data_IF_471315175437
#
_entry.id   IF_471315175437
#
_cell.length_a   1.000
_cell.length_b   1.000
_cell.length_c   1.000
_cell.angle_alpha   90.00
_cell.angle_beta   90.00
_cell.angle_gamma   90.00
#
_symmetry.space_group_name_H-M   'P 1'
#
loop_
_entity.id
_entity.type
_entity.pdbx_description
1 polymer ?
#
# COMPACT_ATOMS: atom_id res chain seq x y z
N UNK A 1 18.23 13.12 26.61
CA UNK A 1 16.94 13.05 26.75
C UNK A 1 16.84 12.06 26.35
N UNK A 2 15.98 11.52 27.24
CA UNK A 2 15.51 10.06 27.53
C UNK A 2 14.27 10.01 27.23
N UNK A 3 14.01 9.24 25.91
CA UNK A 3 12.54 9.37 24.98
C UNK A 3 11.87 7.68 25.77
N UNK A 4 11.04 8.43 26.27
CA UNK A 4 9.98 7.03 26.50
C UNK A 4 8.50 6.54 25.80
N UNK A 5 8.85 5.57 25.21
CA UNK A 5 7.50 4.99 24.36
C UNK A 5 6.92 3.69 24.97
N UNK A 6 5.61 3.40 24.58
CA UNK A 6 4.97 2.30 24.88
C UNK A 6 4.29 1.77 23.88
N UNK A 7 4.16 0.62 23.63
CA UNK A 7 3.10 -0.25 22.73
C UNK A 7 3.18 -1.39 22.72
N UNK A 8 2.41 -1.71 21.97
CA UNK A 8 1.76 -3.42 22.23
C UNK A 8 2.18 -3.76 20.43
N UNK A 9 1.95 -5.19 20.12
CA UNK A 9 1.45 -5.74 18.81
C UNK A 9 1.42 -7.13 18.74
N UNK A 10 0.56 -7.11 17.94
CA UNK A 10 0.05 -8.72 17.65
C UNK A 10 0.24 -8.93 16.25
N UNK A 11 0.63 -10.44 15.97
CA UNK A 11 0.84 -10.93 15.01
C UNK A 11 0.69 -12.61 14.46
N UNK A 12 -0.34 -12.47 13.65
CA UNK A 12 -0.61 -13.79 13.32
C UNK A 12 0.47 -14.30 12.39
N UNK A 13 0.34 -15.69 11.90
CA UNK A 13 1.40 -16.50 10.64
C UNK A 13 0.81 -16.10 9.40
N UNK A 14 1.85 -15.70 8.30
CA UNK A 14 0.93 -15.32 7.04
C UNK A 14 0.82 -16.52 6.21
N UNK A 15 1.47 -17.54 6.73
CA UNK A 15 0.89 -18.97 5.98
C UNK A 15 -0.38 -19.44 6.29
N UNK A 16 -1.17 -18.59 6.86
CA UNK A 16 -2.77 -18.39 7.27
C UNK A 16 -3.37 -17.98 6.08
N UNK A 17 -4.17 -18.65 5.61
CA UNK A 17 -6.16 -18.48 4.99
C UNK A 17 -6.05 -16.49 5.29
N UNK A 18 -5.93 -16.41 6.17
CA UNK A 18 -6.04 -15.08 7.22
C UNK A 18 -4.94 -14.69 7.69
N UNK A 19 -4.61 -13.48 7.74
CA UNK A 19 -3.73 -13.16 8.76
C UNK A 19 -3.60 -11.80 8.86
N UNK A 20 -3.17 -11.25 9.45
CA UNK A 20 -3.44 -9.69 10.70
C UNK A 20 -2.45 -9.86 11.30
N UNK A 21 -1.86 -8.34 11.41
CA UNK A 21 -0.66 -7.20 12.52
C UNK A 21 -1.44 -6.31 13.03
N UNK A 22 -1.86 -6.12 14.02
CA UNK A 22 -1.90 -5.15 14.68
C UNK A 22 -0.62 -4.20 15.36
N UNK A 23 -0.67 -3.37 15.65
CA UNK A 23 0.30 -2.58 16.97
C UNK A 23 -0.40 -1.07 16.77
N UNK A 24 0.35 -0.64 18.02
CA UNK A 24 -0.05 0.80 18.74
C UNK A 24 1.13 0.59 19.80
N UNK A 25 1.56 2.34 19.54
CA UNK A 25 2.55 3.17 20.54
C UNK A 25 2.03 4.02 20.84
N UNK A 26 2.77 4.33 21.90
CA UNK A 26 2.35 5.98 22.48
C UNK A 26 3.95 6.18 23.24
N UNK A 27 3.99 7.81 23.25
CA UNK A 27 5.29 8.40 23.56
C UNK A 27 5.86 9.66 23.09
N UNK A 28 6.79 10.14 23.91
CA UNK A 28 7.28 11.48 23.36
C UNK A 28 8.02 11.40 21.94
N UNK A 29 7.85 12.62 21.17
CA UNK A 29 8.22 12.37 20.32
C UNK A 29 8.82 14.39 19.64
N UNK A 30 10.27 14.19 19.74
CA UNK A 30 10.54 15.37 19.78
C UNK A 30 10.34 16.13 20.81
N UNK A 31 9.38 16.99 21.14
CA UNK A 31 9.38 18.17 21.39
C UNK A 31 7.86 17.76 22.47
N UNK A 32 6.81 17.09 21.58
CA UNK A 32 5.57 16.73 21.58
C UNK A 32 5.81 15.40 21.86
N UNK A 33 4.32 14.89 21.40
CA UNK A 33 3.71 13.09 21.60
C UNK A 33 3.56 13.16 20.67
N UNK A 34 3.23 11.09 20.45
CA UNK A 34 3.33 10.79 18.83
C UNK A 34 2.35 9.44 19.65
N UNK A 35 1.39 9.79 19.70
CA UNK A 35 -0.13 7.65 19.18
C UNK A 35 0.53 7.55 17.63
N UNK A 36 0.80 6.34 17.56
CA UNK A 36 1.05 5.97 16.25
C UNK A 36 -0.08 4.18 16.20
N UNK A 37 -0.95 3.89 15.48
CA UNK A 37 -1.49 2.37 14.95
C UNK A 37 -1.55 1.94 14.28
N UNK A 38 -1.42 0.72 13.52
CA UNK A 38 -1.51 0.36 12.21
C UNK A 38 -2.31 -1.29 12.38
N UNK A 39 -3.04 -1.17 10.92
CA UNK A 39 -3.61 -2.58 11.11
C UNK A 39 -3.40 -3.21 9.56
N UNK A 40 -2.82 -4.52 9.44
CA UNK A 40 -2.12 -4.81 8.28
C UNK A 40 -3.59 -6.36 8.26
N UNK A 41 -3.49 -6.64 6.92
CA UNK A 41 -4.58 -7.21 6.55
C UNK A 41 -4.57 -8.32 5.73
N UNK A 42 -4.24 -9.78 5.65
CA UNK A 42 -4.00 -10.55 4.33
C UNK A 42 -4.81 -11.45 4.32
N UNK A 43 -5.20 -11.05 2.96
CA UNK A 43 -6.56 -12.87 2.62
C UNK A 43 -5.90 -13.65 1.38
N UNK A 44 -5.86 -14.71 1.33
CA UNK A 44 -5.42 -15.46 0.33
C UNK A 44 -5.92 -17.08 -0.03
N UNK A 45 -7.36 -16.58 -0.83
CA UNK A 45 -8.33 -17.29 -0.81
C UNK A 45 -7.70 -18.67 -1.29
N UNK A 46 -6.88 -18.37 -2.34
CA UNK A 46 -6.26 -19.54 -3.36
C UNK A 46 -4.84 -19.28 -3.64
N UNK A 47 -3.81 -19.95 -3.95
CA UNK A 47 -2.38 -19.73 -4.38
C UNK A 47 -2.35 -18.93 -5.60
N UNK A 48 -3.47 -18.81 -6.49
CA UNK A 48 -3.04 -17.39 -7.33
C UNK A 48 -4.25 -16.21 -7.26
N UNK A 49 -4.69 -15.83 -5.93
CA UNK A 49 -5.21 -14.92 -5.40
C UNK A 49 -4.48 -14.37 -4.26
N UNK A 50 -4.13 -13.24 -3.65
CA UNK A 50 -3.82 -12.65 -2.69
C UNK A 50 -4.41 -11.30 -2.39
N UNK A 51 -4.60 -10.61 -1.46
CA UNK A 51 -5.14 -9.53 -1.13
C UNK A 51 -4.37 -9.12 0.21
N UNK A 52 -4.15 -7.98 0.24
CA UNK A 52 -3.64 -6.93 1.68
C UNK A 52 -4.18 -5.77 1.84
N UNK A 53 -4.52 -5.15 2.94
CA UNK A 53 -5.13 -4.04 2.72
C UNK A 53 -3.95 -3.65 4.22
N UNK A 54 -3.76 -2.58 4.36
CA UNK A 54 -2.90 -1.89 5.55
C UNK A 54 -3.58 -0.08 5.52
N UNK A 55 -3.74 -0.48 7.34
CA UNK A 55 -3.99 1.21 7.57
C UNK A 55 -3.59 1.82 8.52
N UNK A 56 -2.76 3.06 8.36
CA UNK A 56 -1.57 3.72 9.06
C UNK A 56 -2.55 4.99 9.58
N UNK A 57 -2.42 5.00 11.18
CA UNK A 57 -2.84 6.04 12.03
C UNK A 57 -1.71 6.70 12.57
N UNK A 58 -1.41 7.67 12.80
CA UNK A 58 -0.48 8.84 13.31
C UNK A 58 -0.76 10.19 13.92
N UNK A 59 -0.86 10.29 14.90
CA UNK A 59 -1.61 11.82 15.61
C UNK A 59 -0.38 11.89 16.37
N UNK A 60 -0.01 13.35 15.98
CA UNK A 60 0.95 13.92 16.35
C UNK A 60 0.99 15.44 17.01
N UNK A 61 1.21 15.33 18.25
CA UNK A 61 0.92 16.86 18.67
C UNK A 61 2.30 17.43 19.08
N UNK A 62 2.31 18.65 18.64
CA UNK A 62 4.02 19.54 18.98
C UNK A 62 3.49 21.42 19.32
N UNK A 63 4.41 21.74 19.70
CA UNK A 63 4.39 23.40 20.05
C UNK A 63 4.05 24.08 18.89
N UNK A 64 4.68 23.51 17.39
CA UNK A 64 4.73 23.71 16.58
C UNK A 64 3.11 23.80 15.90
N UNK A 65 2.31 22.74 15.97
CA UNK A 65 0.69 22.43 15.77
C UNK A 65 0.90 21.28 15.46
N UNK A 66 -0.04 20.48 15.89
CA UNK A 66 -1.19 19.27 15.69
C UNK A 66 -1.22 19.39 13.89
N UNK A 67 -0.97 17.85 14.01
CA UNK A 67 -1.49 16.84 12.73
C UNK A 67 -2.44 15.15 12.76
N UNK A 68 -2.90 14.89 12.35
CA UNK A 68 -3.50 13.43 12.17
C UNK A 68 -3.10 12.93 10.41
N UNK A 69 -2.11 12.16 10.33
CA UNK A 69 -2.41 11.37 9.37
C UNK A 69 -3.05 10.09 9.30
N UNK A 70 -3.53 9.95 8.21
CA UNK A 70 -4.50 8.14 7.66
C UNK A 70 -4.10 8.21 6.40
N UNK A 71 -3.39 6.44 6.56
CA UNK A 71 -2.90 6.54 5.26
C UNK A 71 -4.09 4.94 5.22
N UNK A 72 -4.19 4.78 3.84
CA UNK A 72 -4.67 3.15 3.35
C UNK A 72 -4.13 2.62 2.60
N UNK A 73 -3.64 1.79 2.39
CA UNK A 73 -3.01 0.95 1.21
C UNK A 73 -4.02 -0.47 1.01
N UNK A 74 -4.15 -0.61 -0.43
CA UNK A 74 -4.38 -1.67 -0.70
C UNK A 74 -4.12 -2.58 -1.75
N UNK A 75 -3.53 -3.60 -1.90
CA UNK A 75 -3.14 -4.65 -2.48
C UNK A 75 -3.63 -5.69 -3.43
N UNK A 76 -3.61 -6.26 -4.59
CA UNK A 76 -4.24 -7.32 -5.09
C UNK A 76 -3.13 -7.81 -5.65
N UNK A 77 -3.15 -8.77 -5.93
CA UNK A 77 -2.38 -10.14 -6.85
C UNK A 77 -3.17 -11.40 -7.57
N UNK A 78 -2.90 -11.37 -8.67
CA UNK A 78 -3.36 -12.49 -9.37
C UNK A 78 -2.86 -12.81 -10.42
N UNK A 79 -2.34 -14.26 -10.12
CA UNK A 79 -1.78 -15.23 -11.31
C UNK A 79 -2.80 -15.91 -11.90
N UNK A 80 -3.41 -15.18 -13.30
CA UNK A 80 -3.96 -15.55 -13.77
C UNK A 80 -3.48 -16.98 -14.48
N UNK A 81 -2.26 -16.98 -15.16
CA UNK A 81 -1.61 -18.57 -15.34
C UNK A 81 -0.41 -18.14 -14.58
N UNK A 82 0.48 -19.53 -15.01
CA UNK A 82 2.17 -19.12 -14.14
C UNK A 82 2.54 -18.13 -15.27
N UNK A 83 2.03 -18.19 -16.64
CA UNK A 83 2.89 -16.96 -17.51
C UNK A 83 2.50 -15.40 -17.10
N UNK A 84 1.24 -15.41 -16.68
CA UNK A 84 0.66 -14.09 -16.60
C UNK A 84 -0.38 -13.85 -15.19
N UNK A 85 0.53 -12.57 -15.17
CA UNK A 85 -0.02 -11.46 -13.29
C UNK A 85 -0.34 -10.35 -13.56
N UNK A 86 -1.30 -10.08 -12.60
CA UNK A 86 -1.74 -8.36 -12.55
C UNK A 86 -1.64 -8.16 -11.15
N UNK A 87 -0.87 -7.15 -10.72
CA UNK A 87 -1.14 -6.57 -9.51
C UNK A 87 -1.47 -5.25 -9.55
N UNK A 88 -2.69 -5.16 -8.35
CA UNK A 88 -3.18 -3.50 -8.51
C UNK A 88 -2.78 -3.15 -7.01
N UNK A 89 -2.34 -1.94 -6.82
CA UNK A 89 -1.80 -0.77 -5.99
C UNK A 89 -3.09 0.31 -5.73
N UNK A 90 -3.47 0.38 -4.54
CA UNK A 90 -4.21 1.74 -4.10
C UNK A 90 -3.67 2.39 -2.95
N UNK A 91 -3.48 3.43 -2.99
CA UNK A 91 -2.80 3.95 -2.10
C UNK A 91 -3.78 5.61 -1.84
N UNK A 92 -3.84 5.86 -0.87
CA UNK A 92 -4.69 7.20 -0.29
C UNK A 92 -4.15 7.98 1.08
N UNK A 93 -4.06 9.08 1.63
CA UNK A 93 -3.69 9.70 2.34
C UNK A 93 -4.16 10.83 2.72
N UNK A 94 -5.23 11.10 3.97
CA UNK A 94 -5.43 12.19 4.41
C UNK A 94 -4.89 14.01 4.62
N UNK A 95 -3.92 14.15 4.31
CA UNK A 95 -3.51 15.18 4.05
C UNK A 95 -2.80 15.74 2.98
N UNK A 96 -2.35 14.99 1.73
CA UNK A 96 -2.53 15.36 0.75
C UNK A 96 -3.57 15.12 -0.17
N UNK A 97 -4.93 14.60 0.32
CA UNK A 97 -6.23 14.00 0.01
C UNK A 97 -5.41 13.23 -1.46
N UNK A 98 -4.68 12.96 -1.39
CA UNK A 98 -4.53 12.04 -2.94
C UNK A 98 -4.72 10.43 -2.89
N UNK A 99 -5.59 9.86 -3.98
CA UNK A 99 -5.94 8.81 -4.11
C UNK A 99 -4.76 8.29 -5.57
N UNK A 100 -4.27 7.55 -5.20
CA UNK A 100 -2.86 6.78 -6.36
C UNK A 100 -3.27 5.59 -6.32
N UNK A 101 -3.76 5.17 -7.38
CA UNK A 101 -3.58 3.65 -8.34
C UNK A 101 -2.53 3.36 -9.31
N UNK A 102 -1.95 2.37 -9.17
CA UNK A 102 -0.94 1.49 -9.56
C UNK A 102 -1.65 0.02 -10.40
N UNK A 103 -1.85 -0.26 -11.83
CA UNK A 103 -2.54 -1.19 -12.40
C UNK A 103 -0.73 -2.08 -13.18
N UNK A 104 -0.81 -3.48 -12.47
CA UNK A 104 0.24 -3.55 -13.29
C UNK A 104 0.13 -5.21 -13.85
N UNK A 105 0.06 -5.10 -15.28
CA UNK A 105 0.24 -6.41 -15.79
C UNK A 105 1.90 -7.08 -16.36
N UNK A 106 2.20 -8.37 -16.25
CA UNK A 106 3.09 -8.43 -16.52
C UNK A 106 2.88 -10.23 -17.48
N UNK A 107 3.20 -10.23 -18.32
CA UNK A 107 3.22 -11.61 -18.92
C UNK A 107 4.29 -12.21 -19.59
N UNK A 108 4.80 -13.07 -19.28
CA UNK A 108 5.93 -14.34 -19.95
C UNK A 108 5.60 -15.21 -21.09
N UNK A 109 5.83 -14.21 -22.19
CA UNK A 109 5.07 -14.90 -23.68
C UNK A 109 6.10 -16.31 -23.90
N UNK A 110 7.69 -16.46 -23.29
CA UNK A 110 8.22 -17.55 -23.83
C UNK A 110 9.58 -16.54 -22.95
N UNK A 111 10.38 -17.75 -22.61
CA UNK A 111 11.95 -17.87 -21.97
C UNK A 111 12.42 -16.74 -22.23
N UNK A 112 12.35 -15.83 -21.49
CA UNK A 112 13.88 -14.57 -22.02
C UNK A 112 12.78 -13.28 -22.38
N UNK A 113 11.59 -13.56 -22.62
CA UNK A 113 10.49 -12.45 -23.27
C UNK A 113 9.63 -12.36 -22.18
N UNK A 114 9.34 -10.53 -22.04
CA UNK A 114 8.48 -10.82 -20.73
C UNK A 114 8.03 -8.90 -21.84
N UNK A 115 6.22 -9.28 -21.44
CA UNK A 115 5.76 -7.86 -21.38
C UNK A 115 5.04 -7.43 -20.26
N UNK A 116 5.57 -5.73 -19.92
CA UNK A 116 4.67 -5.41 -18.77
C UNK A 116 4.05 -3.97 -19.27
N UNK A 117 2.56 -4.01 -18.94
CA UNK A 117 1.63 -3.02 -19.15
C UNK A 117 1.60 -2.24 -17.58
N UNK A 118 2.09 -1.22 -17.65
CA UNK A 118 1.85 -0.53 -16.08
C UNK A 118 0.79 0.96 -16.57
N UNK A 119 -0.52 0.45 -15.73
CA UNK A 119 -1.11 2.02 -15.61
C UNK A 119 -1.38 2.60 -14.15
N UNK A 120 -1.21 4.13 -14.00
CA UNK A 120 -1.08 4.68 -12.90
C UNK A 120 -2.48 5.36 -13.28
N UNK A 121 -3.02 6.04 -12.42
CA UNK A 121 -4.29 6.92 -12.40
C UNK A 121 -3.73 7.91 -10.86
N UNK A 122 -3.94 8.89 -10.56
CA UNK A 122 -3.94 9.65 -9.71
C UNK A 122 -5.52 10.62 -9.46
N UNK A 123 -5.84 11.10 -8.47
CA UNK A 123 -7.18 11.61 -7.92
C UNK A 123 -6.74 12.35 -6.37
N UNK A 124 -7.46 13.11 -6.58
CA UNK A 124 -7.32 13.89 -5.31
C UNK A 124 -8.81 14.44 -4.69
N UNK A 125 -9.04 14.61 -3.41
CA UNK A 125 -9.82 14.99 -2.83
C UNK A 125 -10.54 16.54 -2.82
N UNK A 126 -11.35 16.71 -3.47
CA UNK A 126 -12.07 17.91 -3.45
C UNK A 126 -12.60 17.93 -2.22
N UNK A 127 -12.89 19.41 -1.85
CA UNK A 127 -13.74 20.22 -0.51
C UNK A 127 -15.18 19.51 -0.82
N UNK A 128 -15.71 18.55 -0.32
CA UNK A 128 -17.50 18.45 0.18
C UNK A 128 -17.77 17.71 -0.82
N UNK A 129 -17.09 16.32 -1.26
CA UNK A 129 -17.37 14.98 -1.67
C UNK A 129 -16.86 14.88 -3.67
N UNK A 130 -16.25 13.42 -3.07
CA UNK A 130 -16.00 13.01 -4.51
C UNK A 130 -14.16 13.45 -4.63
N UNK A 131 -13.55 12.48 -5.49
CA UNK A 131 -12.33 12.71 -6.09
C UNK A 131 -12.38 13.31 -7.57
N UNK A 132 -11.59 14.27 -7.80
CA UNK A 132 -11.07 15.16 -9.08
C UNK A 132 -9.90 13.83 -9.47
N UNK A 133 -10.22 13.61 -10.90
CA UNK A 133 -8.98 12.82 -11.34
C UNK A 133 -8.10 14.02 -11.81
N UNK A 134 -6.60 13.94 -11.51
CA UNK A 134 -5.39 14.20 -12.08
C UNK A 134 -4.74 14.35 -13.34
N UNK A 135 -4.01 13.31 -12.99
CA UNK A 135 -3.35 12.81 -14.20
C UNK A 135 -3.26 11.01 -14.15
N UNK A 136 -2.92 10.41 -15.03
CA UNK A 136 -3.24 9.01 -15.71
C UNK A 136 -2.09 8.96 -16.59
N UNK A 137 -1.14 7.93 -16.63
CA UNK A 137 -0.46 7.10 -17.50
C UNK A 137 -0.17 5.80 -17.89
N UNK A 138 0.17 5.58 -18.64
CA UNK A 138 0.30 4.38 -19.23
C UNK A 138 1.47 3.84 -19.92
N UNK A 139 2.10 2.65 -19.64
CA UNK A 139 3.62 2.39 -19.53
C UNK A 139 3.39 1.11 -20.34
N UNK A 140 3.94 0.70 -21.70
CA UNK A 140 4.45 -0.79 -22.41
C UNK A 140 6.12 -0.59 -22.07
N UNK A 141 6.26 -2.14 -21.23
CA UNK A 141 7.31 -2.29 -21.44
C UNK A 141 7.63 -3.67 -22.26
N UNK A 142 8.47 -3.84 -23.16
CA UNK A 142 9.20 -4.98 -24.13
C UNK A 142 10.27 -5.23 -23.56
N UNK A 143 10.79 -6.75 -22.76
CA UNK A 143 12.10 -7.20 -22.47
C UNK A 143 12.20 -8.49 -23.47
N UNK A 144 13.25 -8.85 -24.15
CA UNK A 144 14.06 -9.58 -24.96
C UNK A 144 15.09 -9.94 -24.42
N UNK A 145 15.41 -11.26 -24.00
CA UNK A 145 16.57 -11.31 -23.56
C UNK A 145 17.23 -12.47 -24.80
N UNK A 146 18.29 -12.35 -25.83
CA UNK A 146 19.24 -13.18 -26.47
C UNK A 146 20.06 -14.28 -25.49
N UNK A 147 19.81 -15.25 -25.98
CA UNK A 147 20.75 -16.33 -25.52
C UNK A 147 21.55 -16.95 -26.45
N UNK A 148 22.80 -16.73 -26.96
CA UNK A 148 23.40 -17.32 -27.41
C UNK A 148 23.98 -18.40 -26.95
#
# INVERSE_FOLDING_TARGET
HQWQRYGAFFRSSKSRLFNTKISYYQGEFYTGDRVSASAEFGWRPTRKISFSAEYNYWDVEMPEGDFVLRQVDAKIEWSLTPDLSLVNVLQYDNISGDLGMNARLHWTTSAGQNVYLVYNQNYNELEGNGFERLNGDATLKLNYTFRF
#
